data_IF_885396190599
#
_entry.id   IF_885396190599
#
_cell.length_a   1.000
_cell.length_b   1.000
_cell.length_c   1.000
_cell.angle_alpha   90.00
_cell.angle_beta   90.00
_cell.angle_gamma   90.00
#
_symmetry.space_group_name_H-M   'P 1'
#
loop_
_entity.id
_entity.type
_entity.pdbx_description
1 polymer ?
#
# COMPACT_ATOMS: atom_id res chain seq x y z
N UNK A 1 -13.99 -0.98 55.74
CA UNK A 1 -13.62 -1.40 54.80
C UNK A 1 -14.58 -1.69 53.54
N UNK A 2 -15.10 -0.98 52.41
CA UNK A 2 -16.19 -0.64 51.58
C UNK A 2 -15.75 -1.72 50.71
N UNK A 3 -16.16 -3.11 50.58
CA UNK A 3 -15.80 -4.31 49.29
C UNK A 3 -16.65 -3.50 47.84
N UNK A 4 -15.49 -2.64 47.48
CA UNK A 4 -16.13 -2.45 45.70
C UNK A 4 -16.65 -3.87 45.44
N UNK A 5 -17.46 -4.11 45.50
CA UNK A 5 -18.16 -4.83 44.65
C UNK A 5 -18.75 -4.21 43.30
N UNK A 6 -17.92 -3.91 42.28
CA UNK A 6 -18.00 -3.43 40.60
C UNK A 6 -18.55 -4.89 40.12
N UNK A 7 -19.61 -5.02 39.38
CA UNK A 7 -20.12 -6.46 38.97
C UNK A 7 -19.50 -6.80 37.78
N UNK A 8 -18.83 -5.83 36.77
CA UNK A 8 -18.14 -6.03 35.53
C UNK A 8 -16.90 -6.20 35.79
N UNK A 9 -16.43 -7.71 35.55
CA UNK A 9 -15.03 -7.69 35.22
C UNK A 9 -14.11 -7.82 34.23
N UNK A 10 -14.94 -7.76 33.27
CA UNK A 10 -14.60 -7.81 31.67
C UNK A 10 -15.54 -7.26 30.51
N UNK A 11 -15.11 -7.04 29.37
CA UNK A 11 -16.18 -6.43 28.12
C UNK A 11 -15.38 -6.88 26.83
N UNK A 12 -16.45 -7.33 25.83
CA UNK A 12 -15.37 -7.58 24.73
C UNK A 12 -15.81 -9.47 24.60
N UNK A 13 -14.92 -9.69 22.93
CA UNK A 13 -14.81 -10.89 22.58
C UNK A 13 -13.63 -10.95 21.99
N UNK A 14 -12.74 -12.26 21.94
CA UNK A 14 -11.89 -12.63 20.85
C UNK A 14 -12.51 -13.66 19.28
N UNK A 15 -13.51 -13.76 20.32
CA UNK A 15 -14.21 -15.11 19.22
C UNK A 15 -15.13 -13.59 18.42
N UNK A 16 -14.80 -13.72 16.93
CA UNK A 16 -15.47 -12.84 15.99
C UNK A 16 -16.74 -13.20 15.04
N UNK A 17 -17.37 -14.49 15.63
CA UNK A 17 -19.01 -14.69 15.30
C UNK A 17 -19.39 -13.73 16.59
N UNK A 18 -19.12 -13.47 17.91
CA UNK A 18 -19.98 -12.74 18.60
C UNK A 18 -20.82 -11.45 18.46
N UNK A 19 -21.88 -10.96 19.09
CA UNK A 19 -22.45 -9.58 18.33
C UNK A 19 -22.14 -8.98 19.81
N UNK A 20 -22.77 -7.48 19.66
CA UNK A 20 -22.96 -6.52 20.80
C UNK A 20 -24.25 -7.46 21.92
N UNK A 21 -24.84 -8.27 21.55
CA UNK A 21 -25.60 -9.36 22.33
C UNK A 21 -25.27 -10.21 23.34
N UNK A 22 -23.76 -10.45 22.79
CA UNK A 22 -22.56 -11.13 23.20
C UNK A 22 -21.89 -10.70 23.97
N UNK A 23 -22.02 -9.31 24.66
CA UNK A 23 -21.28 -8.42 25.64
C UNK A 23 -19.81 -7.71 24.26
N UNK A 24 -19.67 -8.21 23.08
CA UNK A 24 -18.72 -7.80 22.35
C UNK A 24 -18.50 -6.75 22.28
N UNK A 25 -17.61 -5.75 21.95
CA UNK A 25 -17.45 -4.67 21.75
C UNK A 25 -17.30 -4.38 20.12
N UNK A 26 -18.26 -4.05 19.41
CA UNK A 26 -18.58 -3.65 18.09
C UNK A 26 -18.06 -2.27 17.45
N UNK A 27 -17.89 -2.75 16.11
CA UNK A 27 -18.20 -1.14 15.08
C UNK A 27 -19.28 -1.05 14.71
N UNK A 28 -19.26 0.05 14.49
CA UNK A 28 -20.90 0.50 14.17
C UNK A 28 -21.08 0.25 12.98
N UNK A 29 -20.79 -0.88 12.05
CA UNK A 29 -20.95 -1.64 10.97
C UNK A 29 -21.73 -3.17 11.68
N UNK A 30 -21.63 -3.14 13.33
CA UNK A 30 -22.29 -4.37 13.95
C UNK A 30 -20.73 -5.69 14.25
N UNK A 31 -19.92 -5.16 13.35
CA UNK A 31 -19.26 -6.45 13.78
C UNK A 31 -18.14 -6.34 14.49
N UNK A 32 -17.81 -7.76 15.36
CA UNK A 32 -17.33 -7.63 16.28
C UNK A 32 -15.35 -6.86 16.00
N UNK A 33 -14.99 -6.17 17.37
CA UNK A 33 -13.49 -5.47 17.03
C UNK A 33 -12.58 -6.45 17.36
N UNK A 34 -12.73 -7.76 18.13
CA UNK A 34 -12.00 -8.50 18.67
C UNK A 34 -11.27 -8.50 19.96
N UNK A 35 -12.06 -6.98 20.12
CA UNK A 35 -11.21 -6.67 21.56
C UNK A 35 -11.81 -7.32 23.05
N UNK A 36 -10.85 -8.13 23.89
CA UNK A 36 -11.29 -8.23 25.11
C UNK A 36 -10.84 -7.29 26.17
N UNK A 37 -11.31 -7.22 26.86
CA UNK A 37 -10.73 -6.03 28.15
C UNK A 37 -11.41 -7.01 29.42
N UNK A 38 -10.22 -7.24 29.93
CA UNK A 38 -10.53 -8.04 31.76
C UNK A 38 -9.80 -7.17 32.80
N UNK A 39 -10.41 -7.21 33.66
CA UNK A 39 -9.69 -6.07 34.75
C UNK A 39 -9.08 -7.31 35.90
N UNK A 40 -7.52 -6.82 35.94
CA UNK A 40 -6.57 -7.58 36.99
C UNK A 40 -6.29 -7.26 38.21
N UNK A 41 -6.60 -5.79 38.64
CA UNK A 41 -6.26 -5.77 39.82
C UNK A 41 -7.51 -4.19 39.74
N UNK A 42 -7.86 -4.12 41.11
CA UNK A 42 -9.07 -2.94 41.45
C UNK A 42 -8.77 -2.43 42.86
N UNK A 43 -8.31 -1.37 43.01
CA UNK A 43 -8.47 -0.51 44.37
C UNK A 43 -9.41 0.36 44.42
N UNK A 44 -9.10 0.91 45.42
CA UNK A 44 -9.96 2.32 45.89
C UNK A 44 -10.16 3.38 44.65
N UNK A 45 -8.49 3.58 43.82
CA UNK A 45 -8.45 4.68 43.78
C UNK A 45 -7.47 4.32 42.28
N UNK A 46 -7.45 2.91 41.57
CA UNK A 46 -6.95 2.66 40.23
C UNK A 46 -7.54 0.82 40.07
N UNK A 47 -7.52 0.96 38.98
CA UNK A 47 -7.73 -0.11 38.22
C UNK A 47 -6.65 -0.66 37.40
N UNK A 48 -6.16 -1.56 37.14
CA UNK A 48 -5.86 -2.36 36.16
C UNK A 48 -6.02 -3.36 35.57
N UNK A 49 -6.29 -3.43 33.97
CA UNK A 49 -6.57 -4.19 33.16
C UNK A 49 -5.57 -4.72 32.21
N UNK A 50 -5.79 -5.67 31.38
CA UNK A 50 -5.31 -6.46 30.06
C UNK A 50 -6.12 -6.15 28.81
N UNK A 51 -5.40 -5.94 28.08
CA UNK A 51 -6.85 -5.97 26.78
C UNK A 51 -5.75 -7.20 25.82
N UNK A 52 -6.96 -7.92 25.24
CA UNK A 52 -6.57 -9.10 24.25
C UNK A 52 -6.67 -8.71 23.29
N UNK A 53 -6.24 -9.11 21.87
CA UNK A 53 -6.82 -9.35 20.56
C UNK A 53 -7.03 -11.16 20.03
N UNK A 54 -7.65 -11.03 18.95
CA UNK A 54 -7.54 -12.19 18.60
C UNK A 54 -6.55 -12.56 18.10
N UNK A 55 -5.77 -14.39 17.72
CA UNK A 55 -4.78 -14.63 16.74
C UNK A 55 -5.20 -14.54 15.04
N UNK A 56 -4.93 -13.15 14.73
CA UNK A 56 -4.85 -12.80 13.58
C UNK A 56 -3.66 -13.90 12.74
N UNK A 57 -3.02 -14.68 13.06
CA UNK A 57 -2.09 -15.17 12.14
C UNK A 57 -3.29 -16.24 11.40
N UNK A 58 -3.61 -16.85 11.74
CA UNK A 58 -4.96 -17.86 11.35
C UNK A 58 -6.10 -17.19 10.90
N UNK A 59 -6.43 -16.21 10.66
CA UNK A 59 -7.17 -15.24 10.29
C UNK A 59 -7.16 -14.96 8.59
N UNK A 60 -6.18 -15.40 7.77
CA UNK A 60 -6.07 -14.98 6.56
C UNK A 60 -6.51 -13.81 6.12
N UNK A 61 -6.22 -13.03 6.66
CA UNK A 61 -6.83 -11.13 6.57
C UNK A 61 -5.71 -10.69 5.61
N UNK A 62 -4.79 -11.34 5.52
CA UNK A 62 -4.00 -11.15 4.04
C UNK A 62 -3.35 -11.75 3.14
N UNK A 63 -4.04 -11.68 2.38
CA UNK A 63 -4.06 -12.47 1.02
C UNK A 63 -2.66 -12.08 0.18
N UNK A 64 -2.74 -13.64 -0.57
CA UNK A 64 -1.30 -13.22 -1.65
C UNK A 64 -2.00 -12.85 -2.49
N UNK A 65 -0.83 -12.01 -3.39
CA UNK A 65 -1.84 -11.40 -4.51
C UNK A 65 -0.58 -12.31 -5.64
N UNK A 66 -1.53 -13.41 -5.84
CA UNK A 66 -1.36 -14.51 -7.11
C UNK A 66 -2.05 -14.21 -8.46
N UNK A 67 -1.53 -15.12 -9.36
CA UNK A 67 -2.41 -15.11 -10.78
C UNK A 67 -3.87 -16.39 -9.97
N UNK A 68 -4.51 -16.65 -10.56
CA UNK A 68 -5.53 -17.59 -10.36
C UNK A 68 -4.78 -19.28 -10.32
N UNK A 69 -3.73 -19.29 -11.05
CA UNK A 69 -3.06 -20.73 -11.32
C UNK A 69 -2.06 -20.47 -10.06
N UNK A 70 -1.71 -19.89 -9.09
CA UNK A 70 -0.98 -19.86 -7.90
C UNK A 70 0.25 -19.11 -8.76
N UNK A 71 0.54 -18.91 -9.86
CA UNK A 71 2.07 -18.09 -10.43
C UNK A 71 2.50 -16.98 -9.71
N UNK A 72 3.31 -16.42 -10.05
CA UNK A 72 3.30 -14.47 -9.82
C UNK A 72 4.20 -13.98 -10.23
N UNK A 73 4.40 -12.99 -11.08
CA UNK A 73 4.93 -12.57 -12.19
C UNK A 73 6.10 -11.71 -11.32
N UNK A 74 5.83 -11.21 -9.81
CA UNK A 74 7.02 -10.72 -8.99
C UNK A 74 7.87 -11.22 -8.50
N UNK A 75 7.86 -12.78 -8.69
CA UNK A 75 8.89 -13.78 -8.03
C UNK A 75 9.73 -13.36 -8.97
N UNK A 76 10.12 -12.97 -10.51
CA UNK A 76 10.80 -12.89 -11.53
C UNK A 76 11.34 -11.18 -11.99
N UNK A 77 10.92 -10.73 -10.74
CA UNK A 77 11.60 -9.66 -11.10
C UNK A 77 12.59 -9.11 -9.80
N UNK A 78 13.90 -9.08 -10.20
CA UNK A 78 15.19 -8.44 -9.77
C UNK A 78 15.01 -6.37 -9.01
N UNK A 79 13.94 -6.12 -8.80
CA UNK A 79 13.65 -5.10 -8.22
C UNK A 79 14.96 -5.03 -7.22
N UNK A 80 15.65 -4.05 -6.78
CA UNK A 80 15.92 -2.93 -5.73
C UNK A 80 15.32 -1.67 -5.72
N UNK A 81 14.55 -0.88 -6.65
CA UNK A 81 13.13 -0.16 -5.52
C UNK A 81 12.11 -0.56 -6.03
N UNK A 82 11.26 -0.49 -5.38
CA UNK A 82 9.47 -0.43 -6.00
C UNK A 82 8.51 0.59 -5.21
N UNK A 83 7.90 1.20 -6.18
CA UNK A 83 6.96 2.16 -5.61
C UNK A 83 5.63 1.62 -6.51
N UNK A 84 4.27 1.96 -5.05
CA UNK A 84 2.59 1.10 -5.96
C UNK A 84 2.27 2.48 -6.25
N UNK A 85 0.65 2.10 -7.13
CA UNK A 85 -0.23 3.18 -7.15
C UNK A 85 -1.07 1.94 -7.08
N UNK A 86 -2.63 2.34 -6.79
CA UNK A 86 -3.57 1.71 -6.75
C UNK A 86 -5.16 2.70 -7.20
N UNK A 87 -5.84 2.13 -7.83
CA UNK A 87 -7.48 2.26 -8.06
C UNK A 87 -8.01 1.64 -7.51
N UNK A 88 -9.77 1.46 -7.57
CA UNK A 88 -10.65 0.67 -6.87
C UNK A 88 -10.27 -0.49 -7.44
N UNK A 89 -9.88 -0.64 -8.61
CA UNK A 89 -10.27 -2.15 -9.33
C UNK A 89 -8.40 -2.99 -9.73
N UNK A 90 -7.51 -1.95 -9.23
CA UNK A 90 -6.15 -2.85 -10.04
C UNK A 90 -4.79 -1.75 -9.22
N UNK A 91 -3.96 -2.50 -8.73
CA UNK A 91 -2.80 -2.00 -8.13
C UNK A 91 -1.81 -2.61 -9.26
N UNK A 92 -0.55 -1.65 -9.33
CA UNK A 92 0.02 -0.85 -10.11
C UNK A 92 1.71 -1.02 -9.28
N UNK A 93 2.24 -1.42 -9.88
CA UNK A 93 3.89 -1.89 -9.10
C UNK A 93 4.68 -1.17 -10.07
N UNK A 94 5.32 -0.53 -10.33
CA UNK A 94 6.80 0.25 -10.77
C UNK A 94 7.99 -0.77 -9.47
N UNK A 95 8.43 -1.45 -10.49
CA UNK A 95 9.78 -2.42 -9.71
C UNK A 95 11.16 -1.69 -10.95
N UNK A 96 12.19 -1.12 -10.15
CA UNK A 96 13.00 -0.96 -10.77
C UNK A 96 14.21 -1.82 -10.49
N UNK A 97 15.05 -2.03 -11.19
CA UNK A 97 16.51 -2.71 -11.38
C UNK A 97 17.62 -1.78 -11.67
N UNK A 98 18.73 -1.86 -11.40
CA UNK A 98 20.03 -1.27 -12.19
C UNK A 98 20.39 -1.01 -13.81
N UNK A 99 19.58 -1.65 -14.64
CA UNK A 99 19.08 -1.63 -16.31
C UNK A 99 18.51 -1.52 -16.53
N UNK A 100 17.20 -1.34 -15.92
CA UNK A 100 15.64 -0.88 -16.95
C UNK A 100 14.88 -1.03 -15.24
N UNK A 101 13.64 -0.17 -15.56
CA UNK A 101 12.27 -0.14 -14.83
C UNK A 101 11.10 -0.81 -15.36
N UNK A 102 10.19 -1.67 -14.69
CA UNK A 102 8.89 -2.47 -15.56
C UNK A 102 7.73 -2.09 -14.73
N UNK A 103 6.77 -2.02 -15.18
CA UNK A 103 5.25 -1.48 -14.64
C UNK A 103 4.42 -3.09 -14.65
N UNK A 104 4.28 -3.51 -13.77
CA UNK A 104 2.90 -4.68 -13.11
C UNK A 104 1.83 -4.25 -12.94
N UNK A 105 0.56 -4.69 -13.34
CA UNK A 105 -0.29 -4.51 -12.76
C UNK A 105 -1.10 -5.88 -12.45
N UNK A 106 -2.01 -5.67 -11.23
CA UNK A 106 -2.83 -6.67 -10.39
C UNK A 106 -4.26 -6.17 -10.55
N UNK A 107 -5.43 -7.25 -11.49
CA UNK A 107 -6.83 -6.60 -11.38
C UNK A 107 -7.31 -7.91 -10.73
N UNK A 108 -7.46 -8.20 -9.66
CA UNK A 108 -7.74 -8.57 -8.51
C UNK A 108 -7.95 -10.60 -8.61
N UNK A 109 -6.99 -10.94 -9.52
CA UNK A 109 -7.01 -12.63 -10.02
C UNK A 109 -5.61 -12.45 -11.17
N UNK A 110 -5.23 -11.70 -11.75
CA UNK A 110 -4.20 -11.54 -12.41
C UNK A 110 -3.49 -10.37 -12.73
N UNK A 111 -2.09 -10.65 -12.56
CA UNK A 111 -0.84 -9.84 -13.20
C UNK A 111 -0.77 -9.98 -14.21
N UNK A 112 -0.40 -8.41 -14.81
CA UNK A 112 -0.47 -8.23 -16.34
C UNK A 112 1.00 -6.96 -16.65
N UNK A 113 1.95 -7.96 -17.35
CA UNK A 113 3.47 -7.32 -17.64
C UNK A 113 2.88 -6.00 -18.37
N UNK A 114 2.92 -4.83 -17.80
CA UNK A 114 3.12 -3.23 -18.70
C UNK A 114 3.97 -3.26 -19.66
N UNK A 115 5.42 -4.24 -19.30
CA UNK A 115 6.42 -3.64 -20.29
C UNK A 115 7.20 -3.06 -19.43
N UNK A 116 8.31 -2.13 -20.14
CA UNK A 116 9.17 -1.56 -19.90
C UNK A 116 9.18 -0.13 -20.01
N UNK A 117 9.00 0.74 -18.82
CA UNK A 117 8.98 2.28 -18.81
C UNK A 117 10.04 2.94 -19.06
N UNK A 118 11.48 2.19 -18.60
CA UNK A 118 12.59 2.71 -18.83
C UNK A 118 13.89 1.42 -19.22
N UNK A 119 14.44 1.92 -19.90
CA UNK A 119 15.81 0.92 -20.63
C UNK A 119 17.04 1.34 -19.57
N UNK A 120 17.18 2.26 -18.57
CA UNK A 120 18.22 2.96 -18.01
C UNK A 120 17.53 2.98 -16.44
N UNK A 121 18.88 2.58 -15.77
CA UNK A 121 19.10 2.46 -14.15
C UNK A 121 18.29 4.31 -13.58
N UNK A 122 17.72 4.27 -12.99
CA UNK A 122 17.20 5.56 -12.10
C UNK A 122 16.82 5.80 -11.03
N UNK A 123 15.81 6.78 -10.85
CA UNK A 123 14.68 6.86 -9.54
C UNK A 123 13.30 7.08 -10.42
N UNK A 124 12.41 6.73 -9.90
CA UNK A 124 11.02 7.33 -10.64
C UNK A 124 9.86 7.37 -9.42
N UNK A 125 8.60 7.84 -9.78
CA UNK A 125 7.42 7.75 -9.39
C UNK A 125 6.46 6.97 -10.12
N UNK A 126 4.99 6.96 -9.56
CA UNK A 126 4.31 5.97 -10.68
C UNK A 126 2.96 6.19 -9.69
N UNK A 127 2.08 7.18 -10.57
CA UNK A 127 0.63 7.64 -10.65
C UNK A 127 -0.61 7.16 -11.15
N UNK A 128 -1.81 7.09 -10.71
CA UNK A 128 -2.77 6.70 -11.57
C UNK A 128 -3.65 8.41 -11.64
N UNK A 129 -3.38 9.00 -12.94
CA UNK A 129 -4.19 10.54 -13.20
C UNK A 129 -5.21 10.08 -14.15
N UNK A 130 -6.44 10.60 -14.11
CA UNK A 130 -7.03 10.52 -15.22
C UNK A 130 -7.85 9.02 -15.81
N UNK A 131 -7.39 7.59 -14.46
CA UNK A 131 -7.71 6.48 -14.88
C UNK A 131 -6.52 5.90 -16.05
N UNK A 132 -5.38 6.81 -16.02
CA UNK A 132 -4.35 6.16 -16.76
C UNK A 132 -2.97 6.18 -16.09
N UNK A 133 -1.74 5.67 -16.25
CA UNK A 133 -1.30 5.41 -15.82
C UNK A 133 0.19 5.97 -16.26
N UNK A 134 0.52 6.88 -15.22
CA UNK A 134 2.16 7.42 -15.46
C UNK A 134 3.31 6.90 -14.65
N UNK A 135 4.32 6.98 -15.67
CA UNK A 135 5.51 7.33 -14.69
C UNK A 135 6.16 8.53 -14.89
N UNK A 136 6.97 9.21 -13.81
CA UNK A 136 7.90 9.83 -13.93
C UNK A 136 9.56 9.37 -13.73
N UNK A 137 10.42 9.08 -14.92
CA UNK A 137 11.69 8.46 -13.90
C UNK A 137 13.21 9.84 -14.83
N UNK A 138 13.42 9.92 -13.93
CA UNK A 138 15.10 10.39 -13.95
C UNK A 138 16.08 9.55 -13.58
N UNK A 139 17.20 9.96 -14.52
CA UNK A 139 18.51 8.73 -15.02
C UNK A 139 19.53 9.47 -14.25
N UNK A 140 20.66 8.38 -14.41
CA UNK A 140 21.94 9.46 -13.34
C UNK A 140 22.60 10.24 -14.20
N UNK A 141 22.02 10.83 -15.58
CA UNK A 141 22.42 11.78 -16.50
C UNK A 141 21.66 12.82 -16.31
N UNK A 142 20.42 12.83 -15.62
CA UNK A 142 19.41 13.77 -15.80
C UNK A 142 18.60 13.81 -16.55
N UNK A 143 18.42 12.85 -17.40
CA UNK A 143 17.28 12.88 -18.00
C UNK A 143 16.09 12.58 -17.65
N UNK A 144 14.88 13.25 -17.26
CA UNK A 144 13.89 12.98 -16.68
C UNK A 144 12.73 12.77 -17.67
N UNK A 145 11.53 11.99 -17.92
CA UNK A 145 10.76 11.94 -18.63
C UNK A 145 9.32 11.13 -17.83
N UNK A 146 8.50 11.63 -18.22
CA UNK A 146 7.07 11.63 -17.82
C UNK A 146 6.52 11.32 -18.79
N UNK A 147 6.49 9.38 -18.61
CA UNK A 147 5.52 8.71 -19.45
C UNK A 147 4.43 7.84 -19.38
N UNK A 148 3.32 7.58 -19.73
CA UNK A 148 1.81 7.11 -20.02
C UNK A 148 1.79 6.30 -20.84
N UNK A 149 0.80 5.38 -19.84
CA UNK A 149 0.73 3.90 -20.93
C UNK A 149 -0.13 4.15 -21.49
N UNK A 150 -0.62 3.67 -22.91
CA UNK A 150 -1.50 4.24 -23.73
C UNK A 150 -1.09 2.94 -25.07
N UNK A 151 -2.56 2.85 -25.18
CA UNK A 151 -2.34 1.54 -26.59
C UNK A 151 -1.03 0.90 -26.39
N UNK A 152 -1.10 -0.36 -25.03
CA UNK A 152 -0.34 -1.13 -24.78
C UNK A 152 1.11 -1.27 -25.25
N UNK A 153 1.72 0.17 -25.00
CA UNK A 153 3.10 0.63 -24.75
C UNK A 153 3.13 1.75 -23.83
N UNK A 154 4.28 2.19 -23.28
CA UNK A 154 4.53 3.44 -22.89
C UNK A 154 5.13 4.52 -23.79
N UNK A 155 4.34 6.02 -23.92
CA UNK A 155 4.41 6.91 -24.57
C UNK A 155 5.61 7.88 -24.19
N UNK A 156 6.03 8.52 -24.42
CA UNK A 156 6.89 9.40 -23.14
C UNK A 156 5.56 11.21 -23.85
N UNK A 157 5.65 11.29 -22.44
CA UNK A 157 4.26 12.53 -22.50
C UNK A 157 5.35 14.43 -22.51
N UNK A 158 6.52 13.59 -21.66
CA UNK A 158 7.26 15.17 -21.29
C UNK A 158 8.61 14.58 -21.28
N UNK A 159 9.49 15.33 -21.97
CA UNK A 159 11.33 15.52 -21.41
C UNK A 159 11.55 16.24 -20.80
N UNK A 160 12.32 16.33 -19.44
CA UNK A 160 13.62 17.29 -19.07
C UNK A 160 14.77 17.22 -18.79
N UNK A 161 15.80 17.71 -19.54
CA UNK A 161 17.59 17.34 -19.57
C UNK A 161 17.81 18.72 -18.31
N UNK A 162 17.52 17.69 -16.84
CA UNK A 162 18.61 18.74 -16.18
C UNK A 162 19.93 18.73 -16.32
N UNK A 163 20.78 17.60 -16.74
CA UNK A 163 22.16 17.21 -16.34
C UNK A 163 22.02 16.59 -14.63
N UNK A 164 23.45 16.21 -14.91
CA UNK A 164 24.14 15.70 -13.72
C UNK A 164 24.40 16.97 -12.69
N UNK A 165 23.72 17.71 -11.72
CA UNK A 165 23.66 18.78 -11.19
C UNK A 165 22.87 18.70 -9.48
N UNK A 166 22.88 19.63 -9.60
CA UNK A 166 22.15 19.84 -7.67
C UNK A 166 20.81 19.31 -7.67
N UNK A 167 20.03 20.31 -8.94
CA UNK A 167 18.52 20.16 -9.15
C UNK A 167 18.53 18.51 -9.01
N UNK A 168 18.68 17.68 -10.04
CA UNK A 168 18.76 16.58 -10.26
C UNK A 168 18.29 15.62 -8.87
N UNK A 169 19.24 15.56 -7.74
CA UNK A 169 19.57 15.56 -6.21
C UNK A 169 18.61 15.69 -5.61
N UNK A 170 17.74 16.96 -5.72
CA UNK A 170 16.85 17.06 -5.20
C UNK A 170 15.29 16.66 -5.56
N UNK A 171 15.48 16.25 -7.30
CA UNK A 171 14.03 15.48 -7.71
C UNK A 171 14.47 14.18 -7.32
N UNK A 172 15.85 13.81 -7.10
CA UNK A 172 15.84 12.20 -6.89
C UNK A 172 14.96 11.85 -5.11
N UNK A 173 15.35 12.81 -4.65
CA UNK A 173 14.68 12.61 -3.29
C UNK A 173 13.57 12.88 -2.74
N UNK A 174 12.99 13.68 -3.71
CA UNK A 174 11.69 14.25 -3.60
C UNK A 174 10.33 13.75 -4.56
N UNK A 175 10.78 12.34 -5.16
CA UNK A 175 9.61 11.88 -5.91
C UNK A 175 8.80 11.01 -5.56
N UNK A 176 7.61 11.86 -4.87
CA UNK A 176 6.90 11.20 -3.98
C UNK A 176 4.93 10.85 -5.10
N UNK A 177 4.66 12.30 -4.97
CA UNK A 177 3.85 13.07 -6.23
C UNK A 177 3.80 13.57 -7.32
N UNK A 178 3.35 12.93 -8.80
CA UNK A 178 3.44 13.31 -9.90
C UNK A 178 2.48 14.36 -10.41
N UNK A 179 1.31 13.81 -9.67
CA UNK A 179 0.15 14.47 -10.42
C UNK A 179 -0.04 15.49 -10.68
N UNK A 180 0.43 16.55 -10.22
CA UNK A 180 0.50 18.01 -10.65
C UNK A 180 1.18 18.21 -12.14
N UNK A 181 2.08 17.05 -12.58
CA UNK A 181 2.93 17.14 -13.52
C UNK A 181 2.10 16.41 -15.06
N UNK A 182 1.46 15.47 -14.45
CA UNK A 182 0.42 14.92 -15.10
C UNK A 182 -0.39 15.70 -16.02
N UNK A 183 -0.98 16.69 -15.25
CA UNK A 183 -2.14 17.59 -15.33
C UNK A 183 -0.93 19.13 -16.42
N UNK A 184 -0.25 19.36 -16.01
CA UNK A 184 0.44 20.45 -16.70
C UNK A 184 0.90 19.86 -18.50
N UNK A 185 0.75 18.30 -18.66
CA UNK A 185 1.13 17.55 -19.84
C UNK A 185 0.14 17.80 -20.58
N UNK A 186 -0.82 17.76 -19.75
CA UNK A 186 -2.58 17.85 -20.52
C UNK A 186 -3.42 18.84 -21.23
N UNK A 187 -2.59 20.19 -21.20
CA UNK A 187 -2.79 21.43 -21.72
C UNK A 187 -2.03 21.59 -22.60
#
# INVERSE_FOLDING_TARGET
MSQYLVTRQEIGSLDLDKTITDNAICYSDGRNSGIHIKVTEQTADSIKFSIEFPDYDNMDIWQSVSNSDGSNLLSNIMASKVKTTADKNNMYVFAQDFSSSTVVKYSGDKWTNLGKCSTSAGNGAIVIFNNEVYVLFVDFKGKCELKKYSNNKWNTVSTLNIGSNKIQALLWNNLEDISPLCKAAEI
#
